data_IF_875317713171
#
_entry.id   IF_875317713171
#
_cell.length_a   1.000
_cell.length_b   1.000
_cell.length_c   1.000
_cell.angle_alpha   90.00
_cell.angle_beta   90.00
_cell.angle_gamma   90.00
#
_symmetry.space_group_name_H-M   'P 1'
#
loop_
_entity.id
_entity.type
_entity.pdbx_description
1 polymer ?
#
# COMPACT_ATOMS: atom_id res chain seq x y z
N UNK A 1 13.70 21.70 -62.20
CA UNK A 1 14.71 21.16 -60.88
C UNK A 1 14.61 19.45 -60.26
N UNK A 2 15.97 19.30 -60.37
CA UNK A 2 16.17 17.96 -59.94
C UNK A 2 16.62 18.02 -58.83
N UNK A 3 15.49 17.23 -58.00
CA UNK A 3 15.60 16.74 -56.36
C UNK A 3 16.48 15.76 -56.55
N UNK A 4 18.09 15.87 -56.12
CA UNK A 4 18.85 14.79 -55.77
C UNK A 4 18.47 14.11 -54.45
N UNK A 5 18.09 12.30 -54.58
CA UNK A 5 17.98 11.68 -53.24
C UNK A 5 18.91 11.06 -52.83
N UNK A 6 19.30 12.02 -51.42
CA UNK A 6 20.67 11.77 -50.31
C UNK A 6 19.81 10.09 -50.17
N UNK A 7 20.81 9.11 -50.45
CA UNK A 7 20.51 7.54 -49.99
C UNK A 7 21.07 7.64 -48.73
N UNK A 8 20.36 7.42 -47.66
CA UNK A 8 20.89 7.32 -46.24
C UNK A 8 21.54 5.84 -46.02
N UNK A 9 22.40 5.45 -46.25
CA UNK A 9 23.57 4.75 -45.92
C UNK A 9 23.86 4.94 -44.38
N UNK A 10 23.09 4.16 -43.44
CA UNK A 10 22.92 3.26 -42.28
C UNK A 10 23.84 2.05 -42.59
N UNK A 11 25.10 2.51 -41.99
CA UNK A 11 26.64 1.56 -41.97
C UNK A 11 25.65 0.35 -41.37
N UNK A 12 25.38 -0.91 -41.93
CA UNK A 12 25.34 -2.26 -40.78
C UNK A 12 26.00 -2.38 -39.43
N UNK A 13 27.26 -1.57 -39.33
CA UNK A 13 27.88 -1.15 -37.93
C UNK A 13 27.44 -0.58 -37.32
N UNK A 14 26.67 0.45 -37.53
CA UNK A 14 25.63 1.04 -36.55
C UNK A 14 24.83 0.21 -35.79
N UNK A 15 23.43 -0.02 -36.61
CA UNK A 15 22.70 -1.44 -36.52
C UNK A 15 23.45 -2.85 -35.52
N UNK A 16 24.88 -2.86 -35.90
CA UNK A 16 25.33 -3.92 -35.21
C UNK A 16 25.96 -3.84 -33.30
N UNK A 17 26.28 -2.05 -33.73
CA UNK A 17 26.49 -1.46 -32.22
C UNK A 17 25.45 -1.27 -31.07
N UNK A 18 24.29 -0.96 -32.01
CA UNK A 18 23.30 -0.56 -30.95
C UNK A 18 22.34 -2.14 -30.21
N UNK A 19 22.82 -2.93 -31.27
CA UNK A 19 21.89 -4.19 -30.84
C UNK A 19 23.33 -5.04 -29.62
N UNK A 20 24.11 -4.54 -29.97
CA UNK A 20 25.18 -5.53 -28.84
C UNK A 20 25.24 -4.33 -27.52
N UNK A 21 24.82 -3.07 -27.75
CA UNK A 21 24.31 -2.45 -26.72
C UNK A 21 23.30 -2.68 -25.68
N UNK A 22 22.22 -3.23 -25.96
CA UNK A 22 21.14 -4.03 -25.70
C UNK A 22 20.72 -5.43 -25.03
N UNK A 23 21.84 -6.15 -25.61
CA UNK A 23 22.17 -7.51 -24.61
C UNK A 23 23.00 -7.21 -23.52
N UNK A 24 24.29 -6.18 -23.51
CA UNK A 24 24.92 -6.12 -22.36
C UNK A 24 23.71 -5.81 -21.23
N UNK A 25 23.45 -4.28 -21.42
CA UNK A 25 22.28 -4.34 -20.67
C UNK A 25 20.83 -5.15 -20.19
N UNK A 26 20.83 -5.73 -20.92
CA UNK A 26 20.13 -7.03 -20.79
C UNK A 26 20.18 -8.09 -19.89
N UNK A 27 21.72 -8.50 -20.63
CA UNK A 27 22.10 -9.33 -18.93
C UNK A 27 22.54 -8.63 -17.66
N UNK A 28 22.93 -7.31 -17.80
CA UNK A 28 23.02 -6.96 -16.76
C UNK A 28 21.83 -6.98 -15.61
N UNK A 29 20.68 -6.31 -16.07
CA UNK A 29 19.56 -6.79 -15.23
C UNK A 29 18.79 -7.42 -14.98
N UNK A 30 19.43 -9.19 -15.87
CA UNK A 30 19.06 -10.64 -15.57
C UNK A 30 20.00 -10.73 -14.77
N UNK A 31 21.16 -10.59 -14.39
CA UNK A 31 22.19 -10.93 -13.23
C UNK A 31 21.73 -10.32 -11.95
N UNK A 32 21.31 -8.60 -12.42
CA UNK A 32 21.02 -8.08 -10.87
C UNK A 32 19.63 -8.55 -10.48
N UNK A 33 18.28 -8.62 -11.46
CA UNK A 33 16.88 -9.82 -10.70
C UNK A 33 17.44 -10.89 -9.76
N UNK A 34 18.09 -11.57 -10.29
CA UNK A 34 18.93 -13.20 -10.24
C UNK A 34 19.41 -13.20 -8.95
N UNK A 35 20.11 -11.77 -8.59
CA UNK A 35 21.28 -12.25 -7.54
C UNK A 35 20.75 -11.42 -6.28
N UNK A 36 18.94 -10.75 -6.91
CA UNK A 36 18.18 -10.70 -5.73
C UNK A 36 17.60 -11.53 -5.10
N UNK A 37 17.16 -12.78 -5.87
CA UNK A 37 16.00 -13.80 -5.28
C UNK A 37 16.77 -15.01 -5.00
N UNK A 38 17.87 -14.72 -4.71
CA UNK A 38 18.32 -16.37 -4.61
C UNK A 38 19.01 -16.69 -3.23
N UNK A 39 18.36 -15.21 -2.03
CA UNK A 39 19.15 -15.41 -0.42
C UNK A 39 17.88 -14.89 -0.05
N UNK A 40 16.54 -16.25 0.28
CA UNK A 40 16.44 -16.47 1.59
C UNK A 40 16.11 -18.03 1.26
N UNK A 41 17.18 -18.56 1.39
CA UNK A 41 16.87 -20.30 1.64
C UNK A 41 16.88 -20.53 3.23
N UNK A 42 15.37 -20.42 3.88
CA UNK A 42 15.11 -20.63 5.06
C UNK A 42 15.79 -22.18 5.61
N UNK A 43 16.96 -22.30 5.98
CA UNK A 43 17.04 -23.25 6.65
C UNK A 43 16.82 -23.09 8.45
N UNK A 44 15.80 -25.00 8.46
CA UNK A 44 15.50 -24.57 9.89
C UNK A 44 16.67 -25.33 10.80
N UNK A 45 16.77 -24.15 11.53
CA UNK A 45 17.74 -24.38 12.74
C UNK A 45 18.01 -22.99 13.81
N UNK A 46 17.67 -22.24 13.94
CA UNK A 46 17.85 -21.44 15.57
C UNK A 46 16.72 -20.59 15.80
N UNK A 47 15.89 -20.91 16.70
CA UNK A 47 15.48 -20.15 17.50
C UNK A 47 15.61 -19.19 18.06
N UNK A 48 15.29 -17.72 17.81
CA UNK A 48 15.15 -16.61 19.10
C UNK A 48 15.30 -15.46 18.99
N UNK A 49 13.93 -14.77 18.54
CA UNK A 49 13.94 -13.34 19.29
C UNK A 49 14.10 -12.11 18.08
N UNK A 50 12.87 -12.23 16.89
CA UNK A 50 12.08 -11.67 16.24
C UNK A 50 11.40 -11.52 15.63
N UNK A 51 10.10 -12.21 16.13
CA UNK A 51 9.02 -11.68 15.59
C UNK A 51 8.35 -10.48 15.77
N UNK A 52 9.11 -10.14 14.53
CA UNK A 52 8.11 -8.47 13.71
C UNK A 52 7.32 -9.69 12.98
N UNK A 53 5.79 -9.27 13.69
CA UNK A 53 4.77 -9.68 12.93
C UNK A 53 4.77 -9.06 12.30
N UNK A 54 4.71 -9.17 10.89
CA UNK A 54 4.19 -8.69 9.58
C UNK A 54 3.00 -8.73 9.90
N UNK A 55 2.06 -7.53 10.05
CA UNK A 55 0.61 -7.88 10.41
C UNK A 55 0.03 -6.94 9.09
N UNK A 56 -0.34 -8.39 8.44
CA UNK A 56 -0.96 -8.39 7.10
C UNK A 56 -1.94 -7.79 7.74
N UNK A 57 -2.73 -6.77 7.64
CA UNK A 57 -3.83 -5.59 8.31
C UNK A 57 -5.50 -6.64 7.22
N UNK A 58 -5.63 -7.90 7.89
CA UNK A 58 -6.43 -8.72 7.39
C UNK A 58 -7.61 -8.04 8.27
N UNK A 59 -9.15 -7.91 7.76
CA UNK A 59 -10.03 -7.78 8.35
C UNK A 59 -11.52 -9.10 8.18
N UNK A 60 -12.17 -8.97 9.93
CA UNK A 60 -13.27 -9.66 9.59
C UNK A 60 -14.80 -9.61 9.95
N UNK A 61 -15.57 -9.89 9.84
CA UNK A 61 -17.20 -9.17 9.95
C UNK A 61 -17.31 -9.79 11.42
N UNK A 62 -18.04 -9.32 12.06
CA UNK A 62 -18.22 -9.38 13.70
C UNK A 62 -19.19 -8.70 13.70
N UNK A 63 -19.86 -9.29 14.86
CA UNK A 63 -21.09 -8.80 15.35
C UNK A 63 -20.42 -7.99 17.17
N UNK A 64 -21.04 -6.56 16.60
CA UNK A 64 -21.29 -5.35 18.39
C UNK A 64 -22.38 -5.06 17.88
N UNK A 65 -22.36 -4.27 18.92
CA UNK A 65 -24.33 -3.64 19.04
C UNK A 65 -25.51 -4.45 18.23
N UNK A 66 -24.98 -5.52 18.21
CA UNK A 66 -26.12 -5.97 17.53
C UNK A 66 -26.49 -5.77 15.93
N UNK A 67 -25.38 -5.44 15.06
CA UNK A 67 -24.37 -4.67 14.03
C UNK A 67 -23.09 -5.63 13.66
N UNK A 68 -23.19 -5.95 12.11
CA UNK A 68 -22.28 -6.44 11.62
C UNK A 68 -21.22 -5.42 11.39
N UNK A 69 -19.70 -5.65 11.75
CA UNK A 69 -19.03 -4.75 11.87
C UNK A 69 -17.52 -5.49 11.26
N UNK A 70 -16.96 -4.65 10.07
CA UNK A 70 -15.59 -4.93 10.04
C UNK A 70 -14.58 -4.54 10.97
N UNK A 71 -13.63 -5.47 11.47
CA UNK A 71 -12.79 -5.46 12.07
C UNK A 71 -11.09 -5.79 12.10
N UNK A 72 -10.62 -5.36 12.13
CA UNK A 72 -8.98 -6.07 11.86
C UNK A 72 -8.63 -6.71 12.88
N UNK A 73 -8.13 -7.77 11.94
CA UNK A 73 -7.58 -9.36 12.64
C UNK A 73 -6.48 -9.41 13.56
N UNK A 74 -6.05 -8.05 14.03
CA UNK A 74 -5.19 -7.97 14.49
C UNK A 74 -5.86 -7.31 16.21
N UNK A 75 -6.69 -7.40 16.31
CA UNK A 75 -7.88 -7.32 17.20
C UNK A 75 -8.40 -8.96 18.12
N UNK A 76 -8.13 -8.62 19.53
CA UNK A 76 -8.94 -9.82 20.54
C UNK A 76 -10.18 -9.93 19.91
N UNK A 77 -10.67 -11.07 19.20
CA UNK A 77 -12.64 -10.65 19.13
C UNK A 77 -13.50 -10.80 20.51
N UNK A 78 -12.96 -10.80 21.34
CA UNK A 78 -13.58 -10.57 22.56
C UNK A 78 -13.77 -9.38 22.79
N UNK A 79 -12.86 -8.85 22.81
CA UNK A 79 -12.72 -6.95 22.72
C UNK A 79 -14.18 -6.15 21.76
N UNK A 80 -14.16 -7.26 20.77
CA UNK A 80 -14.72 -6.54 19.48
C UNK A 80 -16.61 -5.70 20.28
N UNK A 81 -16.97 -6.27 21.48
CA UNK A 81 -18.39 -5.96 21.98
C UNK A 81 -18.41 -4.56 22.53
N UNK A 82 -16.76 -3.89 22.49
CA UNK A 82 -16.42 -2.86 23.17
C UNK A 82 -16.60 -1.60 22.26
N UNK A 83 -16.18 -2.17 21.11
CA UNK A 83 -16.13 -1.11 19.85
C UNK A 83 -17.18 -0.21 19.63
N UNK A 84 -16.76 1.28 19.79
CA UNK A 84 -17.75 2.35 20.06
C UNK A 84 -17.54 3.11 18.39
N UNK A 85 -18.41 2.94 17.97
CA UNK A 85 -18.35 3.99 16.57
C UNK A 85 -18.23 5.44 17.21
N UNK A 86 -17.44 6.04 16.44
CA UNK A 86 -17.25 7.53 16.46
C UNK A 86 -17.58 8.01 15.84
N UNK A 87 -17.48 8.17 14.52
CA UNK A 87 -18.06 8.29 12.90
C UNK A 87 -17.94 7.51 11.80
N UNK A 88 -19.10 7.95 10.59
CA UNK A 88 -18.97 7.13 9.61
C UNK A 88 -19.52 7.90 8.33
N UNK A 89 -18.86 8.09 7.62
CA UNK A 89 -18.88 8.94 5.99
C UNK A 89 -18.33 8.05 5.06
N UNK A 90 -19.15 8.34 4.20
CA UNK A 90 -18.60 8.37 2.38
C UNK A 90 -17.13 7.59 2.32
N UNK A 91 -16.06 8.78 2.96
CA UNK A 91 -14.30 8.01 3.13
C UNK A 91 -14.43 7.53 3.53
N UNK A 92 -14.33 7.29 4.81
CA UNK A 92 -13.95 6.65 6.10
C UNK A 92 -14.98 6.47 7.29
N UNK A 93 -14.59 5.46 8.09
CA UNK A 93 -15.00 4.84 9.29
C UNK A 93 -14.09 4.64 10.34
N UNK A 94 -14.61 5.74 12.02
CA UNK A 94 -13.86 5.81 12.56
C UNK A 94 -14.56 5.05 14.07
N UNK A 95 -13.61 3.73 14.49
CA UNK A 95 -13.73 3.04 15.64
C UNK A 95 -13.06 3.44 16.86
N UNK A 96 -13.36 3.60 18.09
CA UNK A 96 -12.13 3.52 19.57
C UNK A 96 -12.96 2.07 20.12
N UNK A 97 -11.80 1.49 20.85
CA UNK A 97 -11.40 0.38 21.54
C UNK A 97 -10.19 0.45 22.35
N UNK A 98 -10.49 0.89 23.78
CA UNK A 98 -10.01 0.78 24.75
C UNK A 98 -8.90 2.03 24.65
N UNK A 99 -8.94 3.30 24.02
CA UNK A 99 -8.35 4.37 23.72
C UNK A 99 -7.57 4.63 22.42
N UNK A 100 -8.17 3.26 21.48
CA UNK A 100 -7.07 3.09 20.23
C UNK A 100 -7.97 3.04 19.18
N UNK A 101 -7.75 3.76 18.16
CA UNK A 101 -8.49 4.15 17.02
C UNK A 101 -8.28 3.50 15.73
N UNK A 102 -9.15 2.78 15.30
CA UNK A 102 -9.81 2.00 13.77
C UNK A 102 -10.39 2.61 12.60
N UNK A 103 -9.48 3.04 11.87
CA UNK A 103 -9.82 3.74 10.67
C UNK A 103 -10.13 3.18 9.48
N UNK A 104 -11.39 2.68 8.97
CA UNK A 104 -11.49 2.24 7.42
C UNK A 104 -11.48 3.03 6.50
N UNK A 105 -10.80 3.22 5.48
CA UNK A 105 -10.76 4.11 4.71
C UNK A 105 -11.53 3.47 3.37
N UNK A 106 -12.49 4.27 2.38
CA UNK A 106 -13.09 3.82 1.20
C UNK A 106 -12.83 4.28 0.10
N UNK A 107 -11.66 4.04 0.01
CA UNK A 107 -10.99 4.32 -1.91
C UNK A 107 -11.82 4.39 -2.68
N UNK A 108 -12.48 4.39 -3.95
CA UNK A 108 -12.83 4.40 -4.97
C UNK A 108 -11.57 4.21 -6.25
N UNK A 109 -11.60 2.56 -6.68
CA UNK A 109 -10.94 2.40 -7.73
C UNK A 109 -11.43 2.53 -8.92
N UNK A 110 -10.81 3.11 -10.23
CA UNK A 110 -11.72 3.09 -11.30
C UNK A 110 -12.83 4.06 -11.68
N UNK A 111 -12.36 5.90 -11.20
CA UNK A 111 -13.30 6.45 -11.45
C UNK A 111 -12.82 7.13 -12.73
N UNK A 112 -13.53 6.65 -14.10
CA UNK A 112 -12.89 7.20 -15.09
C UNK A 112 -13.10 8.90 -15.27
N UNK A 113 -13.18 9.60 -14.15
CA UNK A 113 -13.87 10.96 -14.28
C UNK A 113 -12.74 11.59 -13.06
N UNK A 114 -11.84 11.06 -12.73
CA UNK A 114 -11.51 11.04 -11.32
C UNK A 114 -9.81 11.35 -11.88
N UNK A 115 -9.14 12.83 -11.60
CA UNK A 115 -7.51 13.04 -11.65
C UNK A 115 -7.06 12.48 -10.55
N UNK A 116 -7.47 11.68 -9.45
CA UNK A 116 -6.64 10.80 -8.37
C UNK A 116 -6.67 9.80 -8.53
N UNK A 117 -5.13 9.43 -8.38
CA UNK A 117 -4.59 7.79 -7.87
C UNK A 117 -5.81 7.20 -7.07
N UNK A 118 -5.61 6.12 -7.17
CA UNK A 118 -6.18 5.06 -5.84
C UNK A 118 -5.09 5.75 -4.23
N UNK A 119 -3.89 6.26 -4.44
CA UNK A 119 -2.82 6.47 -3.54
C UNK A 119 -3.64 8.17 -2.92
N UNK A 120 -3.73 8.74 -3.84
CA UNK A 120 -3.76 10.00 -3.66
C UNK A 120 -5.51 10.19 -2.84
N UNK A 121 -6.27 9.64 -3.35
CA UNK A 121 -7.76 9.23 -2.38
C UNK A 121 -7.12 8.22 -0.70
N UNK A 122 -6.40 7.40 -0.87
CA UNK A 122 -6.29 7.06 0.28
C UNK A 122 -5.78 8.22 1.29
N UNK A 123 -4.88 8.55 0.65
CA UNK A 123 -3.39 10.14 1.19
C UNK A 123 -4.89 11.05 1.67
N UNK A 124 -5.79 11.59 0.91
CA UNK A 124 -6.44 12.58 1.35
C UNK A 124 -7.66 12.17 2.15
N UNK A 125 -8.56 10.76 1.93
CA UNK A 125 -8.96 10.58 2.86
C UNK A 125 -8.52 10.25 4.45
N UNK A 126 -7.41 9.69 4.71
CA UNK A 126 -6.41 9.34 5.93
C UNK A 126 -6.48 10.85 6.19
N UNK A 127 -5.94 11.63 5.93
CA UNK A 127 -5.38 13.15 5.87
C UNK A 127 -7.11 14.08 6.82
N UNK A 128 -8.08 13.43 6.04
CA UNK A 128 -9.59 13.60 6.59
C UNK A 128 -10.06 13.43 8.05
N UNK A 129 -9.75 12.07 8.04
CA UNK A 129 -9.69 11.35 9.54
C UNK A 129 -8.99 11.72 10.72
N UNK A 130 -7.63 11.95 10.53
CA UNK A 130 -6.60 12.58 10.93
C UNK A 130 -7.43 13.88 11.85
N UNK A 131 -7.89 14.61 10.55
CA UNK A 131 -8.55 16.52 11.26
C UNK A 131 -9.16 16.15 11.72
N UNK A 132 -10.49 14.83 11.64
CA UNK A 132 -11.50 14.83 12.70
C UNK A 132 -11.33 14.59 14.28
N UNK A 133 -9.88 13.46 14.34
CA UNK A 133 -9.80 13.37 15.70
C UNK A 133 -8.56 14.24 16.27
N UNK A 134 -8.07 14.92 15.38
CA UNK A 134 -7.48 16.33 16.07
C UNK A 134 -8.40 16.99 16.30
N UNK A 135 -9.58 17.73 15.73
CA UNK A 135 -10.82 18.39 15.99
C UNK A 135 -11.24 17.54 17.02
N UNK A 136 -11.42 16.42 17.57
CA UNK A 136 -12.20 15.84 18.66
C UNK A 136 -11.38 15.69 19.75
N UNK A 137 -10.05 16.42 20.00
CA UNK A 137 -8.80 16.67 20.78
C UNK A 137 -8.50 15.39 21.08
N UNK A 138 -8.23 14.53 20.38
CA UNK A 138 -7.48 12.98 20.04
C UNK A 138 -5.86 13.33 20.03
N UNK A 139 -4.87 12.86 20.59
CA UNK A 139 -3.82 13.53 20.37
C UNK A 139 -3.10 12.40 19.57
N UNK A 140 -2.72 12.66 18.29
CA UNK A 140 -3.29 11.43 17.09
C UNK A 140 -1.33 10.91 17.58
N UNK A 141 -0.76 11.47 18.24
CA UNK A 141 0.96 11.16 18.21
C UNK A 141 1.36 10.11 19.36
N UNK A 142 0.18 10.55 20.49
CA UNK A 142 -0.10 9.29 21.95
C UNK A 142 -0.80 8.43 21.48
N UNK A 143 -1.69 8.20 20.96
CA UNK A 143 -2.61 7.24 20.16
C UNK A 143 -2.48 6.50 19.14
N UNK A 144 -2.46 5.00 19.49
CA UNK A 144 -2.87 4.02 18.16
C UNK A 144 -3.33 4.13 17.40
N UNK A 145 -2.95 4.02 16.74
CA UNK A 145 -4.19 4.63 15.08
C UNK A 145 -3.37 3.27 14.37
N UNK A 146 -4.70 2.56 13.70
CA UNK A 146 -4.81 1.40 13.05
C UNK A 146 -5.54 1.91 11.63
N UNK A 147 -5.21 1.44 10.29
CA UNK A 147 -5.79 2.01 9.15
C UNK A 147 -5.80 0.93 8.13
N UNK A 148 -6.92 0.60 7.56
CA UNK A 148 -7.61 -0.19 6.88
C UNK A 148 -7.97 0.74 5.35
N UNK A 149 -7.64 0.47 4.37
CA UNK A 149 -6.76 -1.15 3.87
C UNK A 149 -4.88 -0.60 4.42
N UNK A 150 -4.27 -1.51 5.05
CA UNK A 150 -3.36 -1.66 5.16
C UNK A 150 -2.21 -0.29 4.74
N UNK A 151 -2.34 -0.25 3.45
CA UNK A 151 -1.14 0.86 2.74
C UNK A 151 -1.33 1.96 2.91
N UNK A 152 -2.42 2.42 3.94
CA UNK A 152 -2.67 3.43 3.88
C UNK A 152 -1.67 3.79 5.75
N UNK A 153 -1.05 3.46 6.42
CA UNK A 153 -0.46 3.08 7.16
C UNK A 153 0.76 4.29 7.13
N UNK A 154 1.40 3.50 5.76
CA UNK A 154 2.95 4.27 5.37
C UNK A 154 2.74 5.43 4.72
N UNK A 155 1.35 5.98 4.06
CA UNK A 155 1.10 6.85 3.05
C UNK A 155 1.02 8.55 3.93
#
# INVERSE_FOLDING_TARGET
>A
MKIKTTGNRITKRTIALLALAIVVVGIGLFIYIKNTQENTTLTPTDAQNKTEKVTENRTFEATSEGKTITVPDNVDPSSIKNYRLVTENETYKIRELSGEYYVTLYPIINRPDQSNTYQDQLKEYKQSAIDYLKKSNINIQKTKIYYEPSEATDL
#
